data_IF_654247125362
#
_entry.id   IF_654247125362
#
_cell.length_a   1.000
_cell.length_b   1.000
_cell.length_c   1.000
_cell.angle_alpha   90.00
_cell.angle_beta   90.00
_cell.angle_gamma   90.00
#
_symmetry.space_group_name_H-M   'P 1'
#
loop_
_entity.id
_entity.type
_entity.pdbx_description
1 polymer ?
#
# COMPACT_ATOMS: atom_id res chain seq x y z
N UNK A 1 -1.98 -0.86 27.37
CA UNK A 1 -2.23 -0.13 26.03
C UNK A 1 -2.82 -0.55 24.52
N UNK A 2 -3.61 -0.20 24.15
CA UNK A 2 -4.19 -0.85 22.68
C UNK A 2 -2.84 -0.37 21.42
N UNK A 3 -2.70 -1.42 20.95
CA UNK A 3 -2.12 -0.87 19.49
C UNK A 3 -3.08 -1.35 18.66
N UNK A 4 -2.82 0.43 17.54
CA UNK A 4 -3.27 0.65 16.65
C UNK A 4 -2.38 0.43 15.37
N UNK A 5 -3.28 -0.07 13.91
CA UNK A 5 -3.05 -0.18 13.15
C UNK A 5 -3.31 0.92 12.22
N UNK A 6 -2.78 2.02 11.26
CA UNK A 6 -3.03 3.05 10.62
C UNK A 6 -2.68 2.83 9.25
N UNK A 7 -3.79 2.78 7.92
CA UNK A 7 -3.69 3.19 6.40
C UNK A 7 -3.29 4.21 6.49
N UNK A 8 -2.21 4.67 5.92
CA UNK A 8 -2.33 6.01 5.05
C UNK A 8 -3.23 6.28 4.31
N UNK A 9 -3.54 7.83 4.31
CA UNK A 9 -4.71 8.34 3.33
C UNK A 9 -3.99 7.93 1.46
N UNK A 10 -2.98 7.89 1.35
CA UNK A 10 -2.70 8.52 0.06
C UNK A 10 -1.21 7.26 -0.24
N UNK A 11 -1.30 6.87 -1.19
CA UNK A 11 -0.63 5.56 -1.70
C UNK A 11 1.06 6.49 -1.52
N UNK A 12 1.68 5.74 -1.02
CA UNK A 12 3.62 5.52 -0.46
C UNK A 12 4.01 5.76 -2.39
N UNK A 13 3.76 4.75 -2.74
CA UNK A 13 4.34 4.82 -4.80
C UNK A 13 2.80 4.25 -5.26
N UNK A 14 2.84 5.08 -6.46
CA UNK A 14 1.86 4.28 -7.69
C UNK A 14 3.01 4.13 -8.70
N UNK A 15 3.13 2.90 -9.04
CA UNK A 15 3.92 2.46 -10.43
C UNK A 15 2.74 2.33 -11.36
N UNK A 16 2.99 2.85 -12.57
CA UNK A 16 2.52 3.08 -14.07
C UNK A 16 3.12 2.69 -15.17
N UNK A 17 2.78 1.96 -16.18
CA UNK A 17 2.80 2.21 -17.57
C UNK A 17 3.20 2.85 -17.95
N UNK A 18 4.20 4.01 -18.81
CA UNK A 18 3.83 4.81 -19.50
C UNK A 18 2.99 5.18 -21.08
N UNK A 19 2.80 3.57 -21.36
CA UNK A 19 2.20 3.85 -22.60
C UNK A 19 1.42 2.37 -22.44
N UNK A 20 0.22 1.91 -22.60
CA UNK A 20 -0.81 0.74 -22.61
C UNK A 20 -2.18 0.96 -23.33
N UNK A 21 -2.09 -0.18 -24.10
CA UNK A 21 -3.17 -0.56 -25.21
C UNK A 21 -4.26 -0.74 -24.51
N UNK A 22 -6.19 -0.74 -24.32
CA UNK A 22 -6.63 -0.61 -23.96
C UNK A 22 -7.67 -2.07 -24.82
N UNK A 23 -8.71 -2.35 -24.56
CA UNK A 23 -9.70 -3.40 -25.08
C UNK A 23 -9.53 -3.50 -26.30
N UNK A 24 -9.77 -2.13 -27.33
CA UNK A 24 -9.92 -1.42 -28.15
C UNK A 24 -8.95 -1.37 -28.52
N UNK A 25 -7.61 -1.30 -28.87
CA UNK A 25 -6.67 -0.92 -28.97
C UNK A 25 -6.04 0.37 -28.79
N UNK A 26 -6.46 1.21 -28.19
CA UNK A 26 -6.34 2.78 -28.17
C UNK A 26 -5.29 2.58 -27.29
N UNK A 27 -4.32 3.66 -27.39
CA UNK A 27 -3.21 3.94 -26.23
C UNK A 27 -3.98 4.85 -25.66
N UNK A 28 -3.18 4.70 -24.18
CA UNK A 28 -3.10 5.79 -23.40
C UNK A 28 -1.98 5.64 -22.33
N UNK A 29 -1.57 6.78 -21.78
CA UNK A 29 -0.74 6.95 -20.61
C UNK A 29 -0.84 6.83 -18.95
N UNK A 30 0.47 6.30 -18.53
CA UNK A 30 0.26 6.35 -17.12
C UNK A 30 -0.99 5.41 -16.39
N UNK A 31 -0.82 4.39 -17.18
CA UNK A 31 -1.85 2.99 -16.52
C UNK A 31 -1.15 2.74 -15.16
N UNK A 32 -2.23 2.74 -14.46
CA UNK A 32 -2.25 2.04 -12.73
C UNK A 32 -1.52 0.95 -13.02
N UNK A 33 -0.54 -0.40 -12.55
CA UNK A 33 -0.26 -1.42 -12.86
C UNK A 33 0.29 -2.18 -11.16
N UNK A 34 0.47 -0.89 -9.99
CA UNK A 34 0.61 -1.10 -9.05
C UNK A 34 0.30 0.17 -7.69
N UNK A 35 0.11 -0.71 -6.80
CA UNK A 35 0.12 0.77 -5.81
C UNK A 35 0.62 -0.34 -4.26
N UNK A 36 1.04 1.73 -3.45
CA UNK A 36 1.89 0.34 -2.18
C UNK A 36 1.08 1.69 -1.33
N UNK A 37 1.31 1.13 -0.25
CA UNK A 37 0.62 2.00 1.24
C UNK A 37 1.43 1.94 2.24
N UNK A 38 1.53 2.42 3.20
CA UNK A 38 2.61 2.55 4.46
C UNK A 38 1.03 2.50 5.89
N UNK A 39 1.48 1.34 6.05
CA UNK A 39 0.70 0.89 7.55
C UNK A 39 1.80 1.50 8.47
N UNK A 40 1.49 1.99 9.73
CA UNK A 40 2.04 2.41 10.60
C UNK A 40 1.23 1.55 12.37
N UNK A 41 2.03 0.90 12.73
CA UNK A 41 1.61 0.07 13.77
C UNK A 41 2.44 0.96 15.28
N UNK A 42 1.43 1.16 16.02
CA UNK A 42 1.60 1.83 17.21
C UNK A 42 1.19 1.43 18.72
N UNK A 43 1.91 1.37 19.23
CA UNK A 43 1.09 1.10 20.81
C UNK A 43 1.04 2.17 21.45
N UNK A 44 1.49 3.71 21.27
CA UNK A 44 1.06 5.00 22.12
C UNK A 44 2.62 5.58 22.28
N UNK A 45 3.82 4.69 22.18
CA UNK A 45 4.93 5.00 22.98
C UNK A 45 5.97 4.42 21.50
N UNK A 46 5.73 3.64 21.32
CA UNK A 46 6.49 2.80 19.85
C UNK A 46 5.87 3.11 18.52
N UNK A 47 6.36 2.96 17.57
CA UNK A 47 5.71 2.65 16.10
C UNK A 47 6.44 1.86 14.97
N UNK A 48 6.10 1.13 14.16
CA UNK A 48 6.81 0.48 13.44
C UNK A 48 5.78 0.82 11.91
N UNK A 49 6.64 0.64 10.86
CA UNK A 49 5.74 0.89 9.63
C UNK A 49 6.08 -0.42 8.84
N UNK A 50 4.99 -0.59 7.58
CA UNK A 50 5.28 -1.89 6.93
C UNK A 50 4.34 -1.33 6.02
N UNK A 51 4.75 -1.88 4.53
CA UNK A 51 4.12 -1.35 3.22
C UNK A 51 3.02 -2.73 2.67
N UNK A 52 2.08 -2.47 2.37
CA UNK A 52 1.11 -2.70 1.56
C UNK A 52 1.61 -2.91 0.10
N UNK A 53 1.14 -3.84 -0.57
CA UNK A 53 1.09 -3.94 -2.30
C UNK A 53 0.22 -4.62 -2.83
N UNK A 54 0.11 -3.89 -3.49
CA UNK A 54 -1.50 -4.35 -4.31
C UNK A 54 -1.01 -4.11 -5.96
N UNK A 55 -1.22 -5.23 -6.61
CA UNK A 55 -0.52 -5.69 -7.59
C UNK A 55 -1.04 -7.37 -8.38
N UNK A 56 -2.24 -6.99 -9.04
CA UNK A 56 -2.73 -8.31 -9.75
C UNK A 56 -3.01 -8.12 -11.02
N UNK A 57 -2.53 -8.88 -11.61
CA UNK A 57 -2.32 -8.71 -13.18
C UNK A 57 -3.51 -9.04 -14.48
N UNK A 58 -4.27 -10.07 -13.27
CA UNK A 58 -5.34 -10.35 -13.70
C UNK A 58 -6.92 -9.17 -13.84
N UNK A 59 -6.46 -8.27 -12.53
CA UNK A 59 -7.31 -7.44 -12.76
C UNK A 59 -6.98 -5.74 -13.36
N UNK A 60 -5.40 -5.67 -13.49
CA UNK A 60 -5.01 -4.72 -14.15
C UNK A 60 -4.71 -4.65 -15.63
N UNK A 61 -4.61 -5.92 -16.24
CA UNK A 61 -4.32 -5.82 -17.31
C UNK A 61 -5.11 -5.14 -18.62
N UNK A 62 -4.59 -3.93 -18.82
CA UNK A 62 -5.02 -3.05 -20.12
C UNK A 62 -5.45 -3.51 -21.01
N UNK A 63 -5.49 -4.68 -21.45
CA UNK A 63 -5.83 -4.92 -22.80
C UNK A 63 -7.41 -5.32 -23.02
N UNK A 64 -8.20 -5.82 -21.46
CA UNK A 64 -9.50 -6.31 -20.80
C UNK A 64 -10.30 -5.04 -20.63
N UNK A 65 -9.01 -4.14 -20.50
CA UNK A 65 -9.99 -2.80 -19.92
C UNK A 65 -10.72 -1.88 -20.94
N UNK A 66 -12.25 -1.67 -20.31
CA UNK A 66 -12.68 -1.11 -21.48
C UNK A 66 -12.53 0.36 -21.69
N UNK A 67 -12.13 1.43 -22.69
CA UNK A 67 -12.10 2.87 -22.91
C UNK A 67 -12.84 3.83 -22.33
N UNK A 68 -14.61 2.93 -21.85
CA UNK A 68 -15.30 4.15 -21.30
C UNK A 68 -15.44 4.18 -19.74
N UNK A 69 -14.23 3.57 -18.82
CA UNK A 69 -14.13 2.46 -17.53
C UNK A 69 -12.45 3.30 -17.41
N UNK A 70 -12.43 3.74 -18.17
CA UNK A 70 -10.66 4.71 -17.98
C UNK A 70 -10.69 5.72 -18.22
N UNK A 71 -9.84 5.87 -16.51
CA UNK A 71 -9.93 7.51 -16.45
C UNK A 71 -8.08 7.18 -16.53
N UNK A 72 -7.87 8.93 -16.74
CA UNK A 72 -6.77 9.47 -17.05
C UNK A 72 -6.15 9.43 -15.98
N UNK A 73 -4.56 9.13 -15.47
CA UNK A 73 -4.16 9.17 -14.62
C UNK A 73 -4.29 10.91 -13.69
N UNK A 74 -4.19 11.61 -14.40
CA UNK A 74 -4.49 13.00 -13.47
C UNK A 74 -5.78 13.73 -13.26
N UNK A 75 -6.41 12.78 -13.85
CA UNK A 75 -7.91 13.03 -13.37
C UNK A 75 -8.36 11.86 -12.05
N UNK A 76 -7.18 11.02 -11.87
CA UNK A 76 -7.48 10.29 -10.76
C UNK A 76 -8.12 10.72 -9.21
N UNK A 77 -9.43 10.82 -8.71
CA UNK A 77 -9.56 11.36 -7.21
C UNK A 77 -9.33 10.66 -6.55
N UNK A 78 -9.39 9.28 -6.49
CA UNK A 78 -9.39 8.29 -5.54
C UNK A 78 -8.57 7.27 -6.41
N UNK A 79 -7.61 5.92 -5.41
CA UNK A 79 -7.68 4.39 -6.32
C UNK A 79 -7.91 4.07 -6.59
N UNK A 80 -7.87 2.94 -7.57
CA UNK A 80 -8.52 2.20 -8.75
C UNK A 80 -9.34 1.31 -8.07
N UNK A 81 -10.36 1.44 -7.86
CA UNK A 81 -11.61 0.24 -6.46
C UNK A 81 -10.68 -1.22 -7.05
N UNK A 82 -10.38 -1.95 -7.83
CA UNK A 82 -9.83 -2.91 -7.68
C UNK A 82 -8.50 -3.40 -6.82
N UNK A 83 -7.56 -2.55 -7.32
CA UNK A 83 -6.27 -2.34 -6.55
C UNK A 83 -6.44 -2.48 -4.81
N UNK A 84 -7.34 -1.36 -4.75
CA UNK A 84 -7.43 -0.43 -3.38
C UNK A 84 -8.27 -1.75 -2.42
N UNK A 85 -9.19 -2.92 -3.52
CA UNK A 85 -9.83 -3.59 -2.68
C UNK A 85 -8.75 -4.71 -1.83
N UNK A 86 -7.46 -5.17 -2.65
CA UNK A 86 -6.06 -5.76 -2.05
C UNK A 86 -5.61 -5.16 -1.30
N UNK A 87 -5.30 -4.41 -1.21
CA UNK A 87 -5.16 -2.90 0.10
C UNK A 87 -5.98 -3.24 1.30
N UNK A 88 -6.74 -3.22 1.22
CA UNK A 88 -7.72 -3.58 2.19
C UNK A 88 -7.64 -4.88 3.12
N UNK A 89 -7.69 -5.96 1.52
CA UNK A 89 -7.85 -6.80 2.36
C UNK A 89 -6.40 -7.47 2.88
N UNK A 90 -5.47 -6.67 2.51
CA UNK A 90 -3.51 -7.09 3.19
C UNK A 90 -4.23 -6.18 4.71
N UNK A 91 -4.69 -5.07 4.79
CA UNK A 91 -4.43 -4.23 5.64
C UNK A 91 -5.11 -4.80 7.21
N UNK A 92 -6.32 -5.72 6.65
CA UNK A 92 -7.35 -6.19 8.13
C UNK A 92 -6.32 -7.94 8.01
N UNK A 93 -5.40 -8.23 7.39
CA UNK A 93 -5.13 -9.74 6.99
C UNK A 93 -4.31 -9.87 8.97
N UNK A 94 -4.81 -10.34 9.33
CA UNK A 94 -4.70 -11.01 11.20
C UNK A 94 -2.98 -11.38 11.15
N UNK A 95 -2.57 -12.34 10.15
CA UNK A 95 -0.82 -13.02 10.01
C UNK A 95 -0.33 -11.60 9.94
N UNK A 96 0.14 -10.65 9.58
CA UNK A 96 0.46 -9.35 8.70
C UNK A 96 0.60 -8.17 9.89
N UNK A 97 -0.50 -8.34 10.72
CA UNK A 97 -0.85 -7.13 11.96
C UNK A 97 -0.18 -7.88 13.34
N UNK A 98 -0.15 -9.20 13.53
CA UNK A 98 0.89 -10.14 14.59
C UNK A 98 1.92 -9.85 13.70
N UNK A 99 2.78 -9.90 13.04
CA UNK A 99 3.78 -9.68 12.62
C UNK A 99 4.76 -8.22 12.94
N UNK A 100 3.81 -6.90 12.45
CA UNK A 100 4.01 -5.83 13.11
C UNK A 100 4.15 -5.69 14.60
N UNK A 101 3.09 -6.13 15.22
CA UNK A 101 3.05 -6.16 16.70
C UNK A 101 4.28 -6.60 17.28
N UNK A 102 4.77 -7.88 17.12
CA UNK A 102 5.86 -8.72 17.43
C UNK A 102 7.34 -7.82 16.99
N UNK A 103 7.43 -7.09 15.96
CA UNK A 103 8.16 -6.28 15.75
C UNK A 103 8.31 -4.70 16.98
N UNK A 104 6.85 -4.51 17.30
CA UNK A 104 6.68 -3.60 18.09
C UNK A 104 7.45 -4.33 19.48
N UNK A 105 7.12 -5.58 19.74
CA UNK A 105 7.50 -5.95 21.02
C UNK A 105 9.00 -5.78 21.14
N UNK A 106 9.61 -6.03 20.08
CA UNK A 106 11.41 -6.31 20.05
C UNK A 106 12.07 -4.96 19.89
N UNK A 107 11.34 -3.91 19.51
CA UNK A 107 11.61 -2.81 19.64
C UNK A 107 12.10 -2.32 21.39
N UNK A 108 10.95 -2.68 21.96
CA UNK A 108 11.09 -2.42 23.83
C UNK A 108 12.12 -3.35 24.32
N UNK A 109 12.67 -4.45 23.24
CA UNK A 109 13.57 -4.92 24.15
C UNK A 109 15.39 -4.97 23.27
N UNK A 110 15.38 -3.88 22.35
CA UNK A 110 16.28 -4.16 21.70
C UNK A 110 17.21 -3.07 22.45
N UNK A 111 18.51 -3.42 22.29
CA UNK A 111 19.88 -2.89 22.53
C UNK A 111 19.67 -1.15 22.77
N UNK A 112 19.65 -0.57 23.80
CA UNK A 112 20.18 1.18 23.74
C UNK A 112 21.16 1.51 24.06
N UNK A 113 22.00 2.64 23.14
CA UNK A 113 23.22 3.16 23.66
C UNK A 113 22.93 4.73 24.76
N UNK A 114 23.53 4.68 25.69
CA UNK A 114 22.95 5.67 26.61
C UNK A 114 24.49 6.14 26.92
N UNK A 115 24.60 7.71 27.00
CA UNK A 115 25.51 8.12 27.67
C UNK A 115 25.90 7.45 29.12
N UNK A 116 27.12 7.29 29.21
CA UNK A 116 27.37 6.73 30.58
C UNK A 116 27.57 8.21 31.84
N UNK A 117 26.90 7.63 32.78
CA UNK A 117 27.12 8.88 33.69
C UNK A 117 27.82 9.18 34.64
N UNK A 118 29.28 8.28 34.58
CA UNK A 118 30.29 8.97 35.16
C UNK A 118 31.60 8.93 34.19
#
# INVERSE_FOLDING_TARGET
>A
MAITHTLADKPFRVTVLPQASLSDDSLVADYVIKLEYMVTTSDGENQTEWLITAEDVSKIDPTKKDPDDFVPFDDLTECPPSLYEIIEGKFNDEGRRASAENILDKIKTLPMTKDCPW
#
